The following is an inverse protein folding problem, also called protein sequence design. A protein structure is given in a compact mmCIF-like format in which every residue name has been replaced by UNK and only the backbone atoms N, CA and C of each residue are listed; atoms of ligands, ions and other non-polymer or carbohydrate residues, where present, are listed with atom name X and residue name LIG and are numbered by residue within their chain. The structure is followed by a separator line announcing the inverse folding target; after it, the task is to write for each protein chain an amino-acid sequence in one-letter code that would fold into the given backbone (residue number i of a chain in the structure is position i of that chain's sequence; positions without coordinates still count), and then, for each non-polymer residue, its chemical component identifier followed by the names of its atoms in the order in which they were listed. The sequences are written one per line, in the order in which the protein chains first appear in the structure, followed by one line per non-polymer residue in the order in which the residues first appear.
data_IF_517569772114
#
_entry.id   IF_517569772114
#
_cell.length_a   1.000
_cell.length_b   1.000
_cell.length_c   1.000
_cell.angle_alpha   90.00
_cell.angle_beta   90.00
_cell.angle_gamma   90.00
#
_symmetry.space_group_name_H-M   'P 1'
#
loop_
_entity.id
_entity.type
_entity.pdbx_description
1 polymer ?
#
# COMPACT_ATOMS: atom_id res chain seq x y z
N UNK A 1 -23.06 4.07 19.38
CA UNK A 1 -21.15 3.97 19.72
C UNK A 1 -20.55 3.44 18.98
N UNK A 2 -19.14 3.60 18.01
CA UNK A 2 -18.48 3.37 17.24
C UNK A 2 -17.38 2.39 17.57
N UNK A 3 -17.94 1.16 17.82
CA UNK A 3 -17.09 0.43 18.78
C UNK A 3 -15.87 0.36 17.87
N UNK A 4 -14.52 -0.46 18.32
CA UNK A 4 -13.25 -0.29 17.50
C UNK A 4 -13.34 -1.61 16.47
N UNK A 5 -14.04 -2.52 16.62
CA UNK A 5 -14.44 -3.15 15.30
C UNK A 5 -15.07 -2.83 14.42
N UNK A 6 -16.08 -1.51 14.37
CA UNK A 6 -16.41 -0.96 13.00
C UNK A 6 -15.52 -0.20 12.45
N UNK A 7 -14.32 0.53 13.40
CA UNK A 7 -13.36 1.24 13.58
C UNK A 7 -12.32 -0.03 11.84
N UNK A 8 -12.36 -0.90 12.60
CA UNK A 8 -11.12 -1.86 11.72
C UNK A 8 -12.08 -2.00 10.77
N UNK A 9 -13.41 -2.54 10.57
CA UNK A 9 -14.39 -2.89 8.97
C UNK A 9 -13.62 -1.34 7.95
N UNK A 10 -14.13 -0.32 8.78
CA UNK A 10 -14.01 1.26 8.01
C UNK A 10 -12.68 1.05 7.48
N UNK A 11 -11.14 0.94 8.22
CA UNK A 11 -9.82 0.95 7.80
C UNK A 11 -9.58 0.01 6.45
N UNK A 12 -10.29 -1.53 6.61
CA UNK A 12 -10.20 -2.17 5.53
C UNK A 12 -11.15 -1.74 4.49
N UNK A 13 -11.54 -0.79 4.33
CA UNK A 13 -12.32 -0.24 2.72
C UNK A 13 -11.37 0.63 2.05
N UNK A 14 -10.16 0.78 2.95
CA UNK A 14 -8.82 2.19 2.51
C UNK A 14 -7.58 1.44 2.30
N UNK A 15 -7.12 0.00 2.90
CA UNK A 15 -6.26 -0.32 2.23
C UNK A 15 -6.40 -1.25 1.01
N UNK A 16 -5.75 -2.08 0.29
CA UNK A 16 -5.78 -2.51 -0.90
C UNK A 16 -6.32 -4.08 -0.10
N UNK A 17 -7.12 -4.18 -0.81
CA UNK A 17 -7.22 -5.80 -0.35
C UNK A 17 -7.70 -7.29 -1.73
N UNK A 18 -7.69 -8.06 -1.55
CA UNK A 18 -7.50 -8.72 -3.00
C UNK A 18 -9.37 -8.92 -3.43
N UNK A 19 -10.20 -9.02 -4.38
CA UNK A 19 -11.22 -9.45 -4.56
C UNK A 19 -11.87 -10.79 -3.68
N UNK A 20 -11.17 -11.81 -3.46
CA UNK A 20 -11.78 -13.14 -2.20
C UNK A 20 -11.19 -13.07 -1.23
N UNK A 21 -10.37 -11.92 -0.79
CA UNK A 21 -9.56 -12.24 0.25
C UNK A 21 -10.58 -12.60 1.69
N UNK A 22 -10.23 -13.46 2.61
CA UNK A 22 -10.35 -13.53 3.81
C UNK A 22 -10.40 -12.56 4.64
N UNK A 23 -10.92 -11.62 5.55
CA UNK A 23 -11.19 -10.77 6.62
C UNK A 23 -9.21 -11.06 6.78
N UNK A 24 -8.83 -9.93 6.93
CA UNK A 24 -7.28 -9.90 7.11
C UNK A 24 -7.25 -9.32 8.87
N UNK A 25 -6.36 -10.12 9.63
CA UNK A 25 -6.45 -10.24 11.08
C UNK A 25 -6.54 -8.65 11.39
N UNK A 26 -6.30 -8.25 12.57
CA UNK A 26 -6.44 -7.33 13.26
C UNK A 26 -4.83 -6.38 12.47
N UNK A 27 -4.08 -7.56 13.20
CA UNK A 27 -2.77 -6.87 13.08
C UNK A 27 -2.01 -7.01 11.81
N UNK A 28 -2.72 -7.60 11.17
CA UNK A 28 -2.40 -7.79 9.55
C UNK A 28 -3.28 -6.18 9.12
N UNK A 29 -4.25 -5.55 9.24
CA UNK A 29 -4.82 -4.62 8.65
C UNK A 29 -4.25 -3.50 9.49
N UNK A 30 -3.69 -3.58 10.26
CA UNK A 30 -2.51 -2.69 11.13
C UNK A 30 -1.34 -2.27 10.00
N UNK A 31 -0.75 -3.62 9.93
CA UNK A 31 0.75 -3.48 9.04
C UNK A 31 0.65 -3.36 7.83
N UNK A 32 -0.20 -3.22 7.00
CA UNK A 32 -0.84 -3.20 5.59
C UNK A 32 -1.21 -1.82 5.91
N UNK A 33 -1.85 -1.03 6.52
CA UNK A 33 -2.05 0.27 6.68
C UNK A 33 -1.14 1.30 6.99
N UNK A 34 -0.30 0.57 7.69
CA UNK A 34 1.15 1.45 7.96
C UNK A 34 1.97 1.99 7.06
N UNK A 35 2.16 0.31 6.11
CA UNK A 35 3.09 0.44 4.80
C UNK A 35 2.62 1.42 3.99
N UNK A 36 1.10 1.16 3.54
CA UNK A 36 0.38 1.68 2.68
C UNK A 36 0.30 3.21 2.43
N UNK A 37 0.36 3.90 4.01
CA UNK A 37 0.51 5.18 4.34
C UNK A 37 1.62 5.71 4.30
N UNK A 38 2.94 5.14 4.51
CA UNK A 38 4.08 5.56 4.41
C UNK A 38 4.64 5.68 2.87
N UNK A 39 4.24 4.53 1.93
CA UNK A 39 3.75 4.01 0.33
C UNK A 39 3.28 5.97 -0.24
N UNK A 40 2.20 5.88 0.14
CA UNK A 40 0.94 7.42 -0.32
C UNK A 40 2.05 8.27 0.11
N UNK A 41 2.59 8.14 1.37
CA UNK A 41 3.34 9.94 1.87
C UNK A 41 4.52 9.88 1.18
N UNK A 42 5.81 9.11 0.66
CA UNK A 42 6.86 9.56 -0.12
C UNK A 42 6.36 9.34 -1.13
N UNK A 43 5.24 9.13 -1.43
CA UNK A 43 4.53 9.87 -3.36
C UNK A 43 4.65 11.18 -3.52
N UNK A 44 3.48 11.36 -1.95
CA UNK A 44 3.63 13.23 -2.17
C UNK A 44 4.71 14.24 -1.97
N UNK A 45 5.99 13.60 -1.40
CA UNK A 45 7.29 14.20 -0.25
C UNK A 45 8.03 14.19 -1.42
N UNK A 46 8.24 13.06 -2.58
CA UNK A 46 9.66 13.33 -3.40
C UNK A 46 9.01 14.23 -4.75
N UNK A 47 8.40 14.43 -4.57
CA UNK A 47 7.75 15.68 -6.08
C UNK A 47 8.39 15.45 -7.44
N UNK A 48 8.72 13.78 -7.46
CA UNK A 48 8.91 13.49 -8.93
C UNK A 48 7.70 12.84 -9.43
N UNK A 49 7.53 12.32 -10.49
CA UNK A 49 6.28 11.66 -10.83
C UNK A 49 6.17 10.49 -10.61
N UNK A 50 4.89 10.34 -9.88
CA UNK A 50 4.06 8.91 -8.76
C UNK A 50 4.73 7.57 -8.98
N UNK A 51 4.46 7.07 -10.68
CA UNK A 51 4.69 6.64 -11.50
C UNK A 51 5.98 5.92 -11.66
N UNK A 52 6.70 6.67 -11.72
CA UNK A 52 8.55 7.02 -11.75
C UNK A 52 9.13 6.28 -10.62
N UNK A 53 8.57 7.23 -9.60
CA UNK A 53 9.01 6.79 -8.39
C UNK A 53 8.82 5.06 -7.78
N UNK A 54 7.41 5.48 -7.99
CA UNK A 54 6.96 3.93 -7.61
C UNK A 54 8.05 2.74 -8.29
N UNK A 55 7.77 2.82 -9.11
CA UNK A 55 8.68 1.76 -9.96
C UNK A 55 9.89 2.05 -9.56
N UNK A 56 10.86 2.85 -9.50
CA UNK A 56 12.82 2.67 -8.98
C UNK A 56 11.92 1.75 -7.38
N UNK A 57 11.46 2.39 -7.26
CA UNK A 57 11.45 1.97 -5.02
C UNK A 57 10.99 0.42 -5.62
N UNK A 58 10.01 -0.47 -5.82
CA UNK A 58 9.90 -1.95 -6.46
C UNK A 58 10.74 -2.63 -7.00
N UNK A 59 11.67 -1.81 -8.18
CA UNK A 59 12.78 -2.32 -8.91
C UNK A 59 14.05 -2.91 -7.63
N UNK A 60 13.91 -1.65 -6.70
CA UNK A 60 15.27 -1.76 -5.60
C UNK A 60 14.72 -2.97 -4.77
N UNK A 61 13.13 -2.92 -4.39
CA UNK A 61 12.63 -3.99 -3.00
C UNK A 61 12.68 -5.63 -3.97
N UNK A 62 12.56 -5.52 -5.08
CA UNK A 62 12.44 -7.25 -6.20
C UNK A 62 14.17 -7.40 -5.81
N UNK A 63 14.87 -6.45 -5.88
CA UNK A 63 16.41 -6.59 -6.16
C UNK A 63 17.04 -7.06 -4.24
N UNK A 64 16.50 -6.69 -3.48
CA UNK A 64 16.92 -6.44 -1.97
C UNK A 64 17.92 -5.93 -1.67
N UNK A 65 17.74 -4.73 -2.62
CA UNK A 65 18.61 -3.76 -2.71
C UNK A 65 18.50 -3.14 -1.29
N UNK A 66 19.29 -2.78 -0.16
CA UNK A 66 19.03 -2.14 1.13
C UNK A 66 18.63 -1.14 1.31
N UNK A 67 18.69 -0.27 0.07
CA UNK A 67 18.10 1.37 -0.05
C UNK A 67 16.58 1.41 -0.21
N UNK A 68 16.26 -0.05 -0.71
CA UNK A 68 14.42 -0.02 -1.12
C UNK A 68 14.10 0.24 0.48
N UNK A 69 12.45 1.49 0.43
CA UNK A 69 11.59 1.56 1.48
C UNK A 69 11.29 1.02 2.29
N UNK A 70 11.29 0.99 3.68
CA UNK A 70 10.38 0.40 4.59
C UNK A 70 9.24 -0.24 4.39
N UNK A 71 8.74 0.68 3.28
CA UNK A 71 6.98 0.33 3.39
C UNK A 71 6.61 -1.21 1.90
N UNK A 72 7.95 -1.37 1.42
CA UNK A 72 8.04 -2.44 0.26
C UNK A 72 7.79 -3.60 1.02
N UNK A 73 6.67 -4.09 1.90
CA UNK A 73 6.90 -5.42 2.10
C UNK A 73 6.34 -6.12 1.47
N UNK A 74 6.35 -7.57 1.40
CA UNK A 74 5.93 -8.59 0.43
C UNK A 74 4.47 -8.43 0.46
N UNK A 75 4.15 -8.22 0.95
CA UNK A 75 2.22 -8.17 1.72
C UNK A 75 1.97 -7.16 0.79
N UNK A 76 2.69 -5.81 0.68
CA UNK A 76 2.31 -4.58 -0.19
C UNK A 76 2.26 -4.80 -1.56
N UNK A 77 3.44 -5.28 -2.01
CA UNK A 77 3.85 -5.28 -3.28
C UNK A 77 2.88 -6.48 -3.66
N UNK A 78 2.78 -7.45 -3.39
CA UNK A 78 1.63 -8.62 -3.65
C UNK A 78 0.32 -7.79 -4.30
N UNK A 79 0.09 -6.76 -3.14
CA UNK A 79 -1.11 -5.93 -3.46
C UNK A 79 -1.66 -5.16 -4.80
N UNK A 80 -0.33 -4.62 -5.10
CA UNK A 80 0.11 -3.19 -5.97
C UNK A 80 -0.81 -2.99 -7.28
N UNK A 81 -1.11 -4.72 -7.75
CA UNK A 81 -2.29 -4.76 -8.85
C UNK A 81 -3.91 -4.58 -8.16
N UNK A 82 -3.94 -4.34 -7.09
CA UNK A 82 -5.16 -4.53 -6.31
C UNK A 82 -5.74 -3.29 -5.68
N UNK A 83 -4.12 -2.00 -5.87
CA UNK A 83 -4.54 -0.28 -5.10
C UNK A 83 -5.42 0.25 -6.58
N UNK A 84 -6.55 0.66 -6.14
CA UNK A 84 -7.61 1.51 -6.80
C UNK A 84 -6.74 2.96 -7.26
N UNK A 85 -5.41 2.75 -7.95
CA UNK A 85 -4.62 3.72 -8.93
C UNK A 85 -5.44 4.86 -9.37
N UNK A 86 -6.58 5.01 -10.25
CA UNK A 86 -7.27 5.89 -10.64
C UNK A 86 -7.96 7.19 -9.72
N UNK A 87 -8.19 6.85 -8.58
CA UNK A 87 -8.43 6.83 -7.35
C UNK A 87 -7.45 8.27 -6.39
N UNK A 88 -6.28 7.70 -7.22
CA UNK A 88 -5.36 8.23 -6.64
C UNK A 88 -4.49 9.52 -7.66
N UNK A 89 -5.31 9.22 -9.20
CA UNK A 89 -4.61 9.82 -10.19
C UNK A 89 -3.26 9.55 -10.31
N UNK A 90 -3.01 8.39 -10.49
CA UNK A 90 -1.81 7.74 -10.74
C UNK A 90 -2.19 6.74 -11.77
N UNK A 91 -1.92 6.28 -12.97
CA UNK A 91 -1.48 5.79 -13.78
C UNK A 91 -0.87 3.93 -13.66
N UNK A 92 -2.18 3.18 -13.68
CA UNK A 92 -1.84 1.44 -12.81
C UNK A 92 -0.27 1.18 -13.50
N UNK A 93 0.45 1.01 -12.33
CA UNK A 93 1.69 0.26 -12.14
C UNK A 93 1.36 -1.03 -13.00
N UNK A 94 0.89 -1.73 -13.60
CA UNK A 94 1.14 -3.08 -14.61
C UNK A 94 2.35 -3.93 -14.67
#
# INVERSE_FOLDING_TARGET
MCSINVAFIELRNFIPTFPYEKRLSKIDTLNLAIAYINMLNDVLRTGEDPEMYLRKCINLARSGNPGAPSWSTSDLLARLGWIKWRRLGIEPIT
#
